data_IF_508155774327
#
_entry.id   IF_508155774327
#
_cell.length_a   1.000
_cell.length_b   1.000
_cell.length_c   1.000
_cell.angle_alpha   90.00
_cell.angle_beta   90.00
_cell.angle_gamma   90.00
#
_symmetry.space_group_name_H-M   'P 1'
#
loop_
_entity.id
_entity.type
_entity.pdbx_description
1 polymer ?
#
# COMPACT_ATOMS: atom_id res chain seq x y z
N UNK A 1 -55.57 16.60 51.14
CA UNK A 1 -54.99 15.85 51.20
C UNK A 1 -54.87 15.11 49.50
N UNK A 2 -56.24 14.23 48.91
CA UNK A 2 -56.00 13.63 47.68
C UNK A 2 -55.55 14.79 47.23
N UNK A 3 -55.95 16.18 46.94
CA UNK A 3 -55.92 16.67 45.84
C UNK A 3 -54.77 17.16 45.47
N UNK A 4 -53.97 17.57 46.57
CA UNK A 4 -52.58 17.85 46.49
C UNK A 4 -51.50 16.51 45.82
N UNK A 5 -52.23 15.18 46.16
CA UNK A 5 -51.17 14.01 45.90
C UNK A 5 -51.01 14.10 44.26
N UNK A 6 -52.53 14.04 43.92
CA UNK A 6 -53.27 14.36 42.57
C UNK A 6 -52.61 15.43 41.69
N UNK A 7 -51.98 16.46 41.85
CA UNK A 7 -51.62 17.80 41.27
C UNK A 7 -49.99 17.56 41.12
N UNK A 8 -49.44 16.66 42.25
CA UNK A 8 -47.94 15.89 42.30
C UNK A 8 -47.54 14.87 41.08
N UNK A 9 -49.06 13.92 41.15
CA UNK A 9 -48.72 13.23 40.65
C UNK A 9 -48.68 13.49 38.70
N UNK A 10 -49.41 14.36 38.80
CA UNK A 10 -49.72 15.22 37.19
C UNK A 10 -48.52 15.73 36.90
N UNK A 11 -47.79 16.58 37.96
CA UNK A 11 -46.60 17.54 37.39
C UNK A 11 -44.85 16.54 37.56
N UNK A 12 -44.92 15.88 38.19
CA UNK A 12 -44.05 14.41 37.84
C UNK A 12 -44.32 13.40 36.28
N UNK A 13 -45.12 13.80 35.72
CA UNK A 13 -45.98 13.20 34.72
C UNK A 13 -45.82 13.75 33.36
N UNK A 14 -46.04 15.42 33.83
CA UNK A 14 -45.21 16.47 32.62
C UNK A 14 -43.83 16.74 32.33
N UNK A 15 -43.31 16.54 33.40
CA UNK A 15 -41.73 16.58 33.87
C UNK A 15 -41.16 15.29 32.99
N UNK A 16 -41.69 14.26 32.96
CA UNK A 16 -41.04 13.08 32.74
C UNK A 16 -41.39 12.95 31.31
N UNK A 17 -42.65 13.44 30.26
CA UNK A 17 -43.07 13.68 29.34
C UNK A 17 -42.18 14.68 28.33
N UNK A 18 -41.91 15.76 29.00
CA UNK A 18 -40.90 17.10 28.72
C UNK A 18 -39.57 16.39 28.42
N UNK A 19 -39.07 15.16 29.41
CA UNK A 19 -37.88 14.70 29.64
C UNK A 19 -37.41 13.67 28.41
N UNK A 20 -38.81 13.20 28.26
CA UNK A 20 -38.98 12.01 26.94
C UNK A 20 -39.35 12.37 25.54
N UNK A 21 -39.62 13.60 25.17
CA UNK A 21 -40.05 14.25 24.20
C UNK A 21 -38.09 14.67 23.76
N UNK A 22 -37.36 15.57 24.81
CA UNK A 22 -35.69 15.88 24.54
C UNK A 22 -35.08 14.42 24.18
N UNK A 23 -35.27 13.70 24.99
CA UNK A 23 -34.02 12.03 24.74
C UNK A 23 -34.88 11.91 23.21
N UNK A 24 -35.50 12.02 23.08
CA UNK A 24 -36.38 11.34 21.25
C UNK A 24 -35.85 12.68 20.54
N UNK A 25 -35.71 13.55 21.12
CA UNK A 25 -34.92 14.76 19.40
C UNK A 25 -33.52 14.95 20.40
N UNK A 26 -33.15 14.59 20.81
CA UNK A 26 -31.72 14.16 20.60
C UNK A 26 -31.14 12.71 19.89
N UNK A 27 -32.15 11.74 20.39
CA UNK A 27 -31.83 10.28 19.64
C UNK A 27 -32.32 10.44 18.27
N UNK A 28 -32.91 11.53 17.67
CA UNK A 28 -33.45 11.70 16.05
C UNK A 28 -32.17 12.18 15.79
N UNK A 29 -31.51 13.47 16.29
CA UNK A 29 -30.50 14.16 16.00
C UNK A 29 -29.44 13.36 15.81
N UNK A 30 -28.88 12.69 16.12
CA UNK A 30 -27.82 11.70 16.94
C UNK A 30 -28.17 10.23 15.58
N UNK A 31 -29.06 10.15 15.23
CA UNK A 31 -29.29 8.76 14.32
C UNK A 31 -29.66 10.02 12.90
N UNK A 32 -30.02 10.65 12.58
CA UNK A 32 -29.50 11.49 11.80
C UNK A 32 -28.23 12.17 11.02
N UNK A 33 -27.85 12.57 11.89
CA UNK A 33 -26.03 12.57 12.08
C UNK A 33 -25.20 11.29 11.28
N UNK A 34 -25.09 10.23 12.56
CA UNK A 34 -25.01 8.86 11.87
C UNK A 34 -25.58 8.27 10.84
N UNK A 35 -26.07 8.67 10.43
CA UNK A 35 -27.07 8.26 8.74
C UNK A 35 -26.72 9.56 7.69
N UNK A 36 -26.45 10.43 8.19
CA UNK A 36 -25.44 11.36 7.46
C UNK A 36 -23.83 10.99 6.85
N UNK A 37 -23.77 10.88 8.05
CA UNK A 37 -21.51 9.91 8.06
C UNK A 37 -21.89 8.79 7.32
N UNK A 38 -22.73 7.99 7.86
CA UNK A 38 -22.46 6.68 7.00
C UNK A 38 -22.90 6.91 5.31
N UNK A 39 -23.93 8.25 5.01
CA UNK A 39 -23.91 8.11 3.75
C UNK A 39 -22.74 9.20 2.84
N UNK A 40 -22.27 9.78 3.57
CA UNK A 40 -20.99 10.39 3.30
C UNK A 40 -19.46 9.33 3.49
N UNK A 41 -19.38 8.68 3.98
CA UNK A 41 -19.05 7.22 3.94
C UNK A 41 -18.72 6.62 3.00
N UNK A 42 -20.01 6.00 2.29
CA UNK A 42 -20.22 5.55 1.35
C UNK A 42 -19.86 6.13 0.05
N UNK A 43 -20.17 7.25 -0.02
CA UNK A 43 -20.20 8.09 -1.13
C UNK A 43 -18.44 8.34 -1.53
N UNK A 44 -18.10 8.42 0.02
CA UNK A 44 -16.62 8.71 -0.12
C UNK A 44 -15.82 7.21 -0.89
N UNK A 45 -16.50 6.30 -0.30
CA UNK A 45 -16.16 4.56 -0.98
C UNK A 45 -16.15 4.74 -2.50
N UNK A 46 -16.89 5.25 -3.21
CA UNK A 46 -17.35 5.34 -4.65
C UNK A 46 -16.34 6.33 -4.96
N UNK A 47 -15.93 7.16 -4.73
CA UNK A 47 -14.93 8.10 -5.28
C UNK A 47 -13.39 7.83 -4.76
N UNK A 48 -13.11 6.70 -3.97
CA UNK A 48 -11.96 6.10 -3.53
C UNK A 48 -10.63 6.29 -4.24
N UNK A 49 -11.22 5.40 -5.69
CA UNK A 49 -10.30 4.70 -6.64
C UNK A 49 -9.71 6.18 -7.12
N UNK A 50 -10.99 7.19 -7.20
CA UNK A 50 -10.27 8.84 -8.03
C UNK A 50 -9.72 9.27 -7.61
N UNK A 51 -10.04 9.40 -5.97
CA UNK A 51 -9.11 9.88 -4.70
C UNK A 51 -7.79 9.07 -4.45
N UNK A 52 -7.38 7.95 -4.85
CA UNK A 52 -5.89 7.26 -5.04
C UNK A 52 -5.60 7.49 -5.56
N UNK A 53 -6.19 8.10 -7.13
CA UNK A 53 -5.61 8.44 -8.76
C UNK A 53 -4.69 9.68 -8.17
N UNK A 54 -5.95 10.58 -7.66
CA UNK A 54 -5.17 12.15 -7.48
C UNK A 54 -4.34 11.96 -6.16
N UNK A 55 -4.46 11.28 -5.42
CA UNK A 55 -3.40 11.43 -4.26
C UNK A 55 -1.90 10.84 -4.59
N UNK A 56 -1.75 9.69 -5.53
CA UNK A 56 -0.34 9.16 -5.90
C UNK A 56 -0.05 10.20 -6.97
N UNK A 57 -0.80 11.40 -8.29
CA UNK A 57 -1.12 11.84 -9.11
C UNK A 57 -0.28 12.74 -8.15
N UNK A 58 -0.35 13.36 -6.76
CA UNK A 58 -0.24 14.68 -6.81
C UNK A 58 0.93 14.56 -6.13
N UNK A 59 1.26 13.04 -5.12
CA UNK A 59 2.95 12.88 -4.62
C UNK A 59 3.84 12.54 -6.00
N UNK A 60 3.09 12.07 -7.17
CA UNK A 60 4.41 11.61 -8.20
C UNK A 60 4.80 12.92 -8.83
N UNK A 61 3.87 14.14 -8.97
CA UNK A 61 3.90 15.40 -9.87
C UNK A 61 4.99 15.92 -8.21
N UNK A 62 4.82 16.12 -7.07
CA UNK A 62 5.59 16.74 -6.39
C UNK A 62 6.65 16.06 -6.31
N UNK A 63 7.38 15.08 -6.16
CA UNK A 63 8.52 14.37 -6.44
C UNK A 63 9.12 15.13 -7.83
N UNK A 64 8.79 14.97 -9.12
CA UNK A 64 9.35 15.17 -9.75
C UNK A 64 9.11 17.19 -10.36
N UNK A 65 8.65 17.95 -9.56
CA UNK A 65 8.18 18.90 -9.70
C UNK A 65 9.68 19.75 -10.19
N UNK A 66 10.97 19.80 -8.93
CA UNK A 66 12.30 20.10 -8.88
C UNK A 66 12.92 19.91 -10.59
N UNK A 67 13.17 18.38 -10.94
CA UNK A 67 13.48 18.16 -11.66
C UNK A 67 12.97 18.45 -12.97
N UNK A 68 11.63 19.09 -13.12
CA UNK A 68 11.18 19.37 -13.91
C UNK A 68 11.17 21.06 -14.18
N UNK A 69 11.14 21.55 -13.79
CA UNK A 69 11.53 23.18 -13.24
C UNK A 69 13.05 23.39 -13.30
N UNK A 70 14.17 22.48 -12.77
CA UNK A 70 15.62 22.67 -13.30
C UNK A 70 15.44 22.42 -14.85
N UNK A 71 14.99 21.36 -15.24
CA UNK A 71 15.26 21.24 -16.91
C UNK A 71 14.22 21.82 -17.63
N UNK A 72 13.12 22.24 -17.58
CA UNK A 72 12.76 23.56 -18.24
C UNK A 72 13.22 24.79 -17.74
N UNK A 73 14.13 24.87 -17.74
CA UNK A 73 15.49 26.33 -17.36
C UNK A 73 15.94 26.20 -19.18
N UNK A 74 16.51 24.85 -19.49
CA UNK A 74 17.54 24.32 -20.28
C UNK A 74 16.53 23.99 -21.77
N UNK A 75 15.06 23.53 -21.50
CA UNK A 75 13.97 23.39 -22.45
C UNK A 75 13.13 24.26 -22.99
N UNK A 76 12.57 24.33 -23.91
CA UNK A 76 11.99 25.83 -24.22
C UNK A 76 10.60 25.37 -24.09
N UNK A 77 10.50 24.93 -23.61
CA UNK A 77 8.75 24.15 -22.96
C UNK A 77 8.70 23.22 -21.88
N UNK A 78 7.84 23.68 -20.78
CA UNK A 78 7.57 23.06 -19.66
C UNK A 78 7.09 21.64 -19.97
N UNK A 79 5.77 21.48 -20.98
CA UNK A 79 5.29 20.50 -21.54
C UNK A 79 6.85 19.49 -22.05
N UNK A 80 7.03 19.57 -22.79
CA UNK A 80 8.34 18.98 -23.20
C UNK A 80 9.22 18.93 -22.29
N UNK A 81 10.07 19.46 -21.16
CA UNK A 81 10.47 19.41 -19.76
C UNK A 81 10.00 18.10 -18.91
N UNK A 82 8.62 18.01 -18.98
CA UNK A 82 7.41 16.41 -18.13
C UNK A 82 8.02 15.54 -19.26
N UNK A 83 7.83 15.66 -20.45
CA UNK A 83 7.74 14.15 -21.49
C UNK A 83 8.84 14.11 -21.24
N UNK A 84 9.81 14.79 -21.53
CA UNK A 84 11.42 14.09 -21.34
C UNK A 84 11.59 13.40 -19.82
N UNK A 85 11.46 14.26 -18.93
CA UNK A 85 11.35 13.35 -17.23
C UNK A 85 11.01 12.31 -17.37
N UNK A 86 9.80 11.84 -17.58
CA UNK A 86 8.55 10.45 -17.68
C UNK A 86 9.66 9.50 -18.47
N UNK A 87 10.01 10.15 -19.53
CA UNK A 87 10.64 9.42 -21.07
C UNK A 87 11.99 8.43 -20.26
N UNK A 88 12.53 9.29 -19.64
CA UNK A 88 13.69 9.30 -19.05
C UNK A 88 13.51 8.05 -18.00
N UNK A 89 12.37 8.07 -16.91
CA UNK A 89 12.16 7.46 -15.90
C UNK A 89 11.26 6.26 -16.35
N UNK A 90 10.97 6.23 -17.47
CA UNK A 90 10.33 4.81 -17.91
C UNK A 90 11.17 4.27 -18.73
N UNK A 91 12.53 4.51 -18.87
CA UNK A 91 13.73 4.01 -19.44
C UNK A 91 14.32 3.48 -18.21
N UNK A 92 14.19 4.17 -17.28
CA UNK A 92 14.75 3.88 -16.13
C UNK A 92 14.40 2.46 -15.05
N UNK A 93 12.70 2.60 -15.32
CA UNK A 93 12.41 1.57 -14.91
C UNK A 93 12.48 -0.07 -15.26
N UNK A 94 12.14 0.50 -16.73
CA UNK A 94 11.95 -0.23 -17.35
C UNK A 94 13.78 -1.57 -17.50
N UNK A 95 14.74 -0.55 -17.77
CA UNK A 95 16.13 -1.12 -17.15
C UNK A 95 16.16 -1.91 -15.75
N UNK A 96 15.57 -1.34 -14.80
CA UNK A 96 15.74 -1.90 -13.68
C UNK A 96 14.63 -3.19 -13.84
N UNK A 97 14.08 -3.06 -14.06
CA UNK A 97 12.90 -4.08 -14.26
C UNK A 97 13.41 -5.26 -15.07
N UNK A 98 14.35 -5.26 -16.34
CA UNK A 98 15.48 -5.92 -16.88
C UNK A 98 16.48 -6.52 -16.39
N UNK A 99 17.30 -5.60 -15.50
CA UNK A 99 18.22 -6.07 -15.14
C UNK A 99 18.11 -6.69 -13.86
N UNK A 100 17.17 -6.65 -12.85
CA UNK A 100 16.90 -6.69 -11.51
C UNK A 100 15.88 -7.99 -11.09
N UNK A 101 14.72 -8.01 -12.33
CA UNK A 101 13.67 -8.76 -11.83
C UNK A 101 14.09 -10.82 -12.22
N UNK A 102 14.90 -10.54 -13.37
CA UNK A 102 15.41 -12.02 -14.11
C UNK A 102 16.46 -12.21 -12.67
N UNK A 103 17.29 -11.44 -12.35
CA UNK A 103 18.40 -11.75 -11.42
C UNK A 103 17.33 -11.99 -9.87
N UNK A 104 16.44 -11.33 -9.63
CA UNK A 104 15.79 -12.14 -8.25
C UNK A 104 14.96 -13.23 -8.60
N UNK A 105 14.34 -13.35 -10.25
CA UNK A 105 13.94 -15.48 -10.73
C UNK A 105 14.86 -16.14 -10.37
N UNK A 106 16.22 -16.18 -10.87
CA UNK A 106 17.38 -16.63 -10.52
C UNK A 106 17.72 -16.91 -9.15
N UNK A 107 17.54 -16.15 -8.33
CA UNK A 107 17.59 -16.23 -6.98
C UNK A 107 16.68 -17.31 -5.92
N UNK A 108 15.60 -16.62 -6.64
CA UNK A 108 14.72 -17.13 -5.88
C UNK A 108 14.23 -19.07 -6.23
N UNK A 109 14.43 -18.97 -7.76
CA UNK A 109 14.55 -20.51 -7.73
C UNK A 109 16.03 -21.17 -7.23
N UNK A 110 17.16 -20.58 -6.90
CA UNK A 110 18.27 -21.24 -6.38
C UNK A 110 17.57 -21.38 -5.21
N UNK A 111 16.98 -20.51 -4.18
CA UNK A 111 16.28 -20.69 -2.83
C UNK A 111 15.54 -21.88 -2.96
N UNK A 112 15.00 -22.04 -3.94
CA UNK A 112 13.81 -23.06 -3.47
C UNK A 112 14.08 -24.52 -3.61
N UNK A 113 15.20 -24.68 -4.87
CA UNK A 113 16.49 -25.74 -5.27
C UNK A 113 17.25 -26.01 -3.92
N UNK A 114 17.69 -25.27 -3.21
CA UNK A 114 18.58 -25.48 -2.12
C UNK A 114 17.86 -25.84 -1.14
N UNK A 115 16.45 -25.43 -0.51
CA UNK A 115 15.95 -25.45 0.19
C UNK A 115 15.17 -27.00 -0.06
N UNK A 116 15.12 -27.17 -1.07
CA UNK A 116 13.76 -28.37 -1.25
C UNK A 116 15.11 -29.77 -1.12
N UNK A 117 16.25 -29.21 -1.65
CA UNK A 117 17.68 -30.25 -1.77
C UNK A 117 17.94 -31.06 -0.28
N UNK A 118 17.84 -29.65 0.40
CA UNK A 118 18.32 -29.68 2.06
C UNK A 118 16.92 -29.72 3.33
N UNK A 119 15.87 -29.61 2.58
CA UNK A 119 14.46 -30.50 3.70
C UNK A 119 15.17 -31.81 3.98
N UNK A 120 15.57 -32.90 2.90
CA UNK A 120 15.50 -34.15 3.48
C UNK A 120 16.54 -34.15 4.33
N UNK A 121 17.71 -33.48 4.15
CA UNK A 121 18.95 -33.84 5.50
C UNK A 121 19.02 -32.88 6.82
N UNK A 122 18.16 -31.80 6.57
CA UNK A 122 17.68 -31.50 7.54
C UNK A 122 16.74 -32.25 8.36
N UNK A 123 15.88 -33.11 7.43
CA UNK A 123 14.88 -33.96 8.36
C UNK A 123 15.87 -35.32 8.95
N UNK A 124 16.63 -35.77 8.34
CA UNK A 124 17.75 -36.77 8.67
C UNK A 124 18.38 -36.13 9.59
N UNK A 125 18.56 -35.06 9.81
CA UNK A 125 19.80 -34.63 10.81
C UNK A 125 18.84 -34.09 12.27
N UNK A 126 17.48 -33.69 12.01
CA UNK A 126 16.00 -33.63 12.86
C UNK A 126 15.60 -34.78 13.75
N UNK A 127 15.92 -36.22 12.61
CA UNK A 127 15.18 -37.32 12.98
C UNK A 127 16.75 -38.19 13.27
N UNK A 128 17.83 -37.50 13.42
CA UNK A 128 19.23 -38.65 13.85
C UNK A 128 19.35 -37.94 15.37
N UNK A 129 18.84 -36.34 15.74
CA UNK A 129 18.84 -35.50 16.43
C UNK A 129 17.65 -36.11 17.47
N UNK A 130 16.67 -36.25 17.16
CA UNK A 130 15.04 -37.07 17.68
C UNK A 130 15.51 -38.84 18.04
N UNK A 131 16.66 -39.66 17.64
CA UNK A 131 16.97 -41.02 17.86
C UNK A 131 17.24 -41.28 19.16
N UNK A 132 17.52 -40.47 20.05
CA UNK A 132 17.72 -40.94 21.31
C UNK A 132 16.73 -40.59 22.35
N UNK A 133 15.28 -39.24 21.49
CA UNK A 133 14.15 -39.64 21.38
C UNK A 133 13.58 -40.53 21.44
N UNK A 134 13.39 -41.37 20.20
CA UNK A 134 13.17 -42.33 19.93
C UNK A 134 12.65 -43.90 20.24
N UNK A 135 14.08 -44.07 20.79
CA UNK A 135 14.29 -44.73 22.31
C UNK A 135 13.33 -44.97 23.22
N UNK A 136 13.36 -43.84 23.34
CA UNK A 136 11.98 -43.92 24.53
C UNK A 136 10.76 -43.78 24.21
N UNK A 137 10.60 -43.70 22.83
CA UNK A 137 9.41 -43.43 22.02
C UNK A 137 8.85 -44.63 21.02
N UNK A 138 9.29 -45.28 21.34
CA UNK A 138 9.09 -46.84 20.56
C UNK A 138 8.81 -47.59 21.58
N UNK A 139 8.67 -47.19 22.86
CA UNK A 139 8.18 -48.25 23.92
C UNK A 139 6.88 -47.59 23.89
N UNK A 140 6.33 -46.66 23.45
CA UNK A 140 5.14 -46.04 23.17
C UNK A 140 4.36 -46.33 22.02
N UNK A 141 4.52 -47.46 20.90
CA UNK A 141 4.13 -47.49 19.59
C UNK A 141 3.74 -46.23 18.70
N UNK A 142 4.58 -45.36 18.93
CA UNK A 142 4.14 -43.94 17.74
C UNK A 142 5.21 -44.16 16.31
N UNK A 143 4.39 -44.64 15.16
CA UNK A 143 4.99 -44.90 14.18
C UNK A 143 4.83 -43.46 12.96
N UNK A 144 6.16 -43.12 13.14
CA UNK A 144 6.25 -41.40 12.30
C UNK A 144 6.55 -42.04 10.92
N UNK A 145 5.42 -41.37 10.05
CA UNK A 145 4.54 -41.77 8.51
C UNK A 145 5.11 -40.33 7.79
N UNK A 146 6.53 -39.82 8.37
CA UNK A 146 6.84 -39.12 7.39
C UNK A 146 7.08 -38.54 5.92
N UNK A 147 6.88 -40.47 5.18
CA UNK A 147 6.93 -40.49 4.18
C UNK A 147 5.36 -40.34 3.37
N UNK A 148 4.13 -40.34 4.33
CA UNK A 148 2.80 -40.12 4.23
C UNK A 148 2.50 -38.71 3.68
N UNK A 149 3.70 -38.05 5.09
CA UNK A 149 3.39 -36.55 5.06
C UNK A 149 3.49 -35.50 3.40
N UNK A 150 4.90 -36.47 3.09
CA UNK A 150 5.60 -35.68 2.02
C UNK A 150 4.51 -36.14 0.49
N UNK A 151 4.33 -36.92 0.62
CA UNK A 151 3.05 -37.76 -0.35
C UNK A 151 2.27 -37.37 -0.05
N UNK A 152 1.34 -36.99 0.61
CA UNK A 152 0.25 -35.55 0.44
C UNK A 152 0.58 -34.52 0.64
N UNK A 153 1.45 -33.87 0.64
CA UNK A 153 1.96 -32.70 0.40
C UNK A 153 2.07 -32.03 -1.42
N UNK A 154 2.59 -33.32 -1.94
CA UNK A 154 3.25 -33.68 -3.37
C UNK A 154 1.71 -33.73 -4.17
N UNK A 155 1.04 -34.55 -3.43
CA UNK A 155 -0.17 -34.65 -3.92
C UNK A 155 -1.20 -33.30 -3.98
N UNK A 156 -1.17 -32.27 -3.02
CA UNK A 156 -1.81 -31.29 -3.06
C UNK A 156 -1.12 -30.19 -3.58
N UNK A 157 -0.21 -29.91 -4.25
CA UNK A 157 0.15 -29.08 -5.02
C UNK A 157 -1.04 -29.54 -6.43
N UNK A 158 -1.46 -27.92 -6.87
CA UNK A 158 -2.54 -27.90 -7.94
C UNK A 158 -1.88 -28.61 -8.84
N UNK A 159 -2.43 -29.57 -9.20
CA UNK A 159 -2.30 -30.10 -10.40
C UNK A 159 -2.22 -28.92 -11.67
N UNK A 160 -1.73 -28.87 -13.00
CA UNK A 160 -2.18 -27.96 -13.60
C UNK A 160 -3.28 -28.15 -14.53
N UNK A 161 -4.64 -28.01 -14.04
CA UNK A 161 -5.63 -28.49 -15.04
C UNK A 161 -5.55 -27.31 -16.09
N UNK A 162 -5.90 -27.93 -17.73
CA UNK A 162 -5.58 -26.84 -18.93
C UNK A 162 -6.94 -26.16 -18.56
N UNK A 163 -7.88 -26.22 -17.63
CA UNK A 163 -8.82 -25.12 -17.25
C UNK A 163 -8.79 -24.42 -16.89
N UNK A 164 -7.62 -24.70 -15.40
CA UNK A 164 -7.37 -23.85 -14.66
C UNK A 164 -6.25 -22.58 -15.39
N UNK A 165 -5.52 -22.90 -16.06
CA UNK A 165 -4.40 -22.15 -16.58
C UNK A 165 -5.32 -21.06 -17.57
N UNK A 166 -6.53 -21.75 -18.32
CA UNK A 166 -7.17 -20.49 -19.19
C UNK A 166 -8.05 -19.25 -18.55
N UNK A 167 -8.78 -19.96 -17.23
CA UNK A 167 -8.97 -18.88 -16.41
C UNK A 167 -8.33 -18.07 -15.77
N UNK A 168 -6.63 -18.31 -15.10
CA UNK A 168 -5.98 -17.62 -15.12
C UNK A 168 -4.84 -16.98 -15.65
N UNK A 169 -5.09 -17.08 -17.05
CA UNK A 169 -4.49 -15.79 -18.48
C UNK A 169 -5.88 -15.32 -18.88
N UNK A 170 -6.46 -15.58 -18.22
CA UNK A 170 -7.88 -14.11 -18.78
C UNK A 170 -7.59 -13.36 -17.28
N UNK A 171 -7.86 -13.71 -16.23
CA UNK A 171 -7.63 -13.04 -15.00
C UNK A 171 -6.31 -12.15 -15.13
N UNK A 172 -5.09 -12.97 -15.74
CA UNK A 172 -4.17 -12.12 -15.41
C UNK A 172 -3.83 -10.88 -16.40
N UNK A 173 -4.54 -11.26 -17.30
CA UNK A 173 -4.69 -10.45 -18.58
C UNK A 173 -5.27 -8.88 -18.27
N UNK A 174 -6.99 -9.32 -17.69
CA UNK A 174 -7.69 -8.21 -17.26
C UNK A 174 -6.86 -7.57 -15.82
N UNK A 175 -5.84 -8.09 -15.06
CA UNK A 175 -5.52 -7.46 -14.21
C UNK A 175 -4.74 -6.74 -14.72
N UNK A 176 -3.65 -7.07 -15.70
CA UNK A 176 -2.52 -6.84 -16.17
C UNK A 176 -3.49 -5.13 -17.09
N UNK A 177 -4.02 -5.07 -17.85
CA UNK A 177 -4.89 -4.09 -18.17
C UNK A 177 -5.63 -3.24 -17.74
N UNK A 178 -6.40 -3.88 -16.67
CA UNK A 178 -6.88 -2.60 -15.14
C UNK A 178 -5.30 -1.86 -14.81
N UNK A 179 -4.48 -2.65 -14.33
CA UNK A 179 -2.95 -2.38 -13.87
C UNK A 179 -2.46 -1.10 -14.75
N UNK A 180 -2.24 -1.23 -15.87
CA UNK A 180 -1.90 -0.28 -16.91
C UNK A 180 -3.02 1.04 -17.22
N UNK A 181 -3.89 0.39 -17.07
CA UNK A 181 -4.88 2.05 -17.55
C UNK A 181 -4.99 2.50 -16.11
N UNK A 182 -4.85 1.97 -15.04
CA UNK A 182 -4.52 2.70 -13.84
C UNK A 182 -3.33 3.79 -13.87
N UNK A 183 -1.87 2.96 -14.21
CA UNK A 183 -1.16 3.79 -14.60
C UNK A 183 -0.69 4.55 -15.22
N UNK A 184 -1.82 4.50 -16.39
CA UNK A 184 -1.76 5.74 -17.55
C UNK A 184 -2.61 6.33 -16.64
N UNK A 185 -3.30 6.75 -16.05
CA UNK A 185 -4.37 7.27 -15.32
C UNK A 185 -3.63 8.56 -14.55
N UNK A 186 -2.99 7.73 -13.64
CA UNK A 186 -1.80 8.15 -12.55
C UNK A 186 -0.74 9.52 -13.60
N UNK A 187 -0.39 8.61 -14.51
CA UNK A 187 0.56 9.44 -15.27
C UNK A 187 0.23 10.69 -15.76
N UNK A 188 -1.32 10.65 -16.39
CA UNK A 188 -1.76 11.96 -17.11
C UNK A 188 -1.94 13.16 -16.17
N UNK A 189 -2.89 12.39 -15.27
CA UNK A 189 -3.50 13.55 -14.17
C UNK A 189 -1.99 13.98 -13.42
N UNK A 190 -0.85 13.03 -13.28
CA UNK A 190 0.41 13.47 -12.28
C UNK A 190 0.99 14.83 -13.66
N UNK A 191 1.02 14.13 -15.05
CA UNK A 191 1.22 15.09 -16.03
C UNK A 191 0.92 16.56 -16.25
N UNK A 192 -0.97 16.40 -16.14
CA UNK A 192 -1.46 17.69 -15.63
C UNK A 192 -1.14 18.60 -14.20
N UNK A 193 -1.05 18.09 -13.05
CA UNK A 193 -0.57 18.39 -12.06
C UNK A 193 0.60 19.52 -12.30
N UNK A 194 1.95 18.41 -13.15
CA UNK A 194 3.17 18.97 -13.19
C UNK A 194 2.86 20.36 -14.18
N UNK A 195 2.41 20.56 -15.27
CA UNK A 195 1.99 21.56 -16.36
C UNK A 195 1.19 22.93 -15.10
N UNK A 196 0.21 22.32 -14.70
CA UNK A 196 -0.86 23.98 -14.06
C UNK A 196 -0.67 23.48 -12.76
N UNK A 197 0.21 23.19 -11.83
CA UNK A 197 0.39 23.12 -10.96
C UNK A 197 0.72 24.48 -9.77
N UNK A 198 1.12 24.80 -10.20
CA UNK A 198 0.75 26.67 -9.64
C UNK A 198 -0.67 27.20 -9.69
N UNK A 199 -1.40 27.16 -11.41
CA UNK A 199 -2.73 27.79 -11.55
C UNK A 199 -3.68 26.80 -10.38
N UNK A 200 -3.40 25.38 -10.02
CA UNK A 200 -4.33 25.04 -9.47
C UNK A 200 -3.80 25.14 -7.71
N UNK A 201 -2.76 25.30 -7.40
CA UNK A 201 -2.44 26.22 -6.13
C UNK A 201 -2.81 27.04 -5.79
N UNK A 202 -3.18 28.21 -6.59
CA UNK A 202 -3.82 29.36 -6.32
C UNK A 202 -5.15 29.02 -6.53
N UNK A 203 -5.86 28.45 -7.25
CA UNK A 203 -7.58 28.41 -7.52
C UNK A 203 -7.43 27.43 -5.88
N UNK A 204 -6.99 26.97 -5.05
CA UNK A 204 -7.66 26.38 -4.29
C UNK A 204 -7.45 27.01 -3.38
N UNK A 205 -5.99 28.34 -2.88
CA UNK A 205 -5.82 29.47 -1.90
C UNK A 205 -6.70 30.38 -2.28
N UNK A 206 -7.61 30.55 -3.72
CA UNK A 206 -8.41 31.49 -3.92
C UNK A 206 -10.09 30.84 -3.13
N UNK A 207 -10.15 29.64 -3.10
CA UNK A 207 -11.39 29.49 -2.59
C UNK A 207 -11.42 29.75 -1.17
N UNK A 208 -10.18 30.36 -0.29
CA UNK A 208 -10.32 30.81 1.48
C UNK A 208 -10.29 31.97 1.46
N UNK A 209 -11.06 32.28 2.17
CA UNK A 209 -11.53 33.83 2.55
C UNK A 209 -10.23 34.94 2.42
N UNK A 210 -9.80 35.92 2.38
CA UNK A 210 -8.73 36.75 2.08
C UNK A 210 -8.30 36.90 3.00
N UNK A 211 -8.54 36.98 4.35
CA UNK A 211 -7.79 37.28 5.62
C UNK A 211 -7.03 35.61 5.81
N UNK A 212 -7.18 34.96 5.28
CA UNK A 212 -6.35 33.37 5.37
C UNK A 212 -5.60 33.70 4.15
N UNK A 213 -5.69 33.90 3.49
CA UNK A 213 -4.83 33.47 1.90
C UNK A 213 -3.45 33.43 1.70
N UNK A 214 -3.04 34.49 2.81
CA UNK A 214 -1.63 34.37 3.12
C UNK A 214 -0.87 33.45 3.66
N UNK A 215 -1.57 33.16 4.79
CA UNK A 215 -1.48 31.79 5.31
C UNK A 215 -1.18 30.74 5.23
N UNK A 216 -2.31 30.36 4.29
CA UNK A 216 -2.12 29.41 3.20
C UNK A 216 -0.93 29.27 2.53
N UNK A 217 -0.61 30.27 1.60
CA UNK A 217 0.35 30.41 0.92
C UNK A 217 2.05 29.98 1.38
N UNK A 218 1.89 30.27 2.65
CA UNK A 218 3.11 30.38 3.63
C UNK A 218 3.14 28.78 3.65
N UNK A 219 1.80 28.63 4.61
CA UNK A 219 1.91 26.83 4.58
C UNK A 219 2.04 25.81 3.65
N UNK A 220 1.39 26.22 2.34
CA UNK A 220 1.73 25.43 1.10
C UNK A 220 2.89 25.44 0.93
N UNK A 221 3.89 26.52 1.08
CA UNK A 221 5.12 26.36 0.60
C UNK A 221 5.98 25.40 1.57
N UNK A 222 5.47 26.06 2.86
CA UNK A 222 6.46 24.72 3.70
C UNK A 222 6.00 23.31 3.60
N UNK A 223 4.91 22.51 3.27
CA UNK A 223 4.49 21.88 3.01
C UNK A 223 5.36 21.30 1.50
N UNK A 224 5.46 22.07 0.64
CA UNK A 224 5.96 21.91 -0.58
C UNK A 224 7.95 21.28 -0.28
N UNK A 225 8.31 22.63 0.58
CA UNK A 225 9.80 21.89 0.87
C UNK A 225 9.92 20.69 1.83
N UNK A 226 9.10 20.53 2.78
CA UNK A 226 8.49 19.32 3.67
C UNK A 226 8.71 18.27 2.96
N UNK A 227 7.86 18.22 2.11
CA UNK A 227 7.21 16.95 0.99
C UNK A 227 8.52 16.82 0.24
N UNK A 228 9.29 17.69 -0.65
CA UNK A 228 10.28 17.54 -1.13
C UNK A 228 11.82 17.00 -0.77
N UNK A 229 12.03 17.57 0.62
CA UNK A 229 12.74 17.00 1.72
C UNK A 229 12.69 15.54 1.60
N UNK A 230 11.50 15.21 2.16
CA UNK A 230 11.17 13.91 3.01
C UNK A 230 11.74 12.64 1.46
N UNK A 231 11.00 13.16 0.53
CA UNK A 231 11.01 12.49 -0.80
C UNK A 231 12.66 12.07 -1.10
N UNK A 232 13.67 12.98 -1.22
CA UNK A 232 14.75 12.87 -1.31
C UNK A 232 15.24 12.30 -0.08
N UNK A 233 15.55 12.38 1.22
CA UNK A 233 15.41 11.50 2.02
C UNK A 233 14.92 10.01 2.12
N UNK A 234 13.86 10.02 1.08
CA UNK A 234 13.95 8.78 1.57
C UNK A 234 14.46 7.86 0.30
N UNK A 235 14.65 8.52 -0.62
CA UNK A 235 15.44 8.15 -2.21
C UNK A 235 16.97 7.53 -1.59
N UNK A 236 17.41 8.54 -0.83
CA UNK A 236 18.65 8.50 -0.49
C UNK A 236 19.57 7.75 0.25
N UNK A 237 17.89 7.30 1.25
CA UNK A 237 17.85 6.20 2.30
C UNK A 237 17.59 4.93 2.03
N UNK A 238 16.77 4.98 0.84
CA UNK A 238 16.46 3.45 0.47
C UNK A 238 18.07 2.62 -0.79
N UNK A 239 18.16 3.55 -1.20
CA UNK A 239 19.29 4.19 -1.97
C UNK A 239 20.68 3.33 -0.94
N UNK A 240 20.75 4.62 -0.30
CA UNK A 240 22.52 3.64 0.83
C UNK A 240 22.23 2.51 1.80
N UNK A 241 20.85 2.30 2.16
CA UNK A 241 20.78 1.16 2.70
C UNK A 241 20.46 -0.14 1.92
N UNK A 242 20.04 -0.11 1.15
CA UNK A 242 19.79 -1.55 -0.24
C UNK A 242 21.19 -1.55 -0.48
N UNK A 243 22.13 -0.61 -0.86
CA UNK A 243 23.46 -0.83 -1.70
C UNK A 243 24.15 -1.26 -0.48
N UNK A 244 24.20 -0.66 1.14
CA UNK A 244 25.29 -1.40 2.09
C UNK A 244 24.66 -2.76 2.21
N UNK A 245 23.25 -2.94 2.33
CA UNK A 245 23.18 -4.22 2.50
C UNK A 245 23.46 -5.73 1.21
N UNK A 246 23.33 -4.61 0.29
CA UNK A 246 23.91 -5.59 -0.90
C UNK A 246 25.87 -6.18 -0.60
N UNK A 247 26.22 -4.88 -0.41
CA UNK A 247 28.08 -5.26 -0.17
C UNK A 247 28.17 -6.08 0.93
N UNK A 248 27.31 -5.95 2.27
CA UNK A 248 27.02 -7.02 3.53
C UNK A 248 26.98 -8.22 3.31
N UNK A 249 26.14 -8.74 2.51
CA UNK A 249 25.43 -9.88 2.25
C UNK A 249 26.47 -10.31 1.52
N UNK A 250 26.91 -9.78 -0.19
CA UNK A 250 27.87 -10.11 -0.82
C UNK A 250 29.34 -10.91 0.28
N UNK A 251 30.12 -9.63 1.04
CA UNK A 251 30.88 -10.08 1.97
C UNK A 251 30.88 -11.22 2.47
N UNK A 252 28.90 -11.56 2.88
CA UNK A 252 28.98 -12.72 4.08
C UNK A 252 29.03 -14.04 2.76
N UNK A 253 29.46 -13.96 1.90
CA UNK A 253 28.85 -14.94 0.75
C UNK A 253 27.47 -15.47 0.99
N UNK A 254 26.10 -14.67 1.19
CA UNK A 254 24.82 -15.10 0.80
C UNK A 254 24.40 -14.90 -0.68
N UNK A 255 24.24 -15.84 -1.42
CA UNK A 255 24.00 -16.25 -3.06
C UNK A 255 22.60 -14.76 -3.36
N UNK A 256 21.74 -14.64 -2.17
CA UNK A 256 20.77 -13.72 -2.16
C UNK A 256 20.97 -12.64 -1.74
N UNK A 257 22.03 -11.79 -1.89
CA UNK A 257 22.50 -10.41 -1.52
C UNK A 257 21.74 -9.69 -2.34
N UNK A 258 21.09 -9.59 -3.61
CA UNK A 258 20.85 -8.78 -3.89
C UNK A 258 19.15 -8.37 -4.09
N UNK A 259 18.05 -9.39 -3.80
CA UNK A 259 17.17 -9.71 -3.98
C UNK A 259 16.88 -8.66 -2.21
N UNK A 260 17.62 -9.38 -1.06
CA UNK A 260 17.45 -8.78 0.14
C UNK A 260 17.55 -7.54 0.08
N UNK A 261 18.72 -7.16 -0.59
CA UNK A 261 19.63 -5.59 -0.62
C UNK A 261 18.42 -4.55 -1.09
N UNK A 262 17.50 -5.06 -2.40
CA UNK A 262 16.42 -4.58 -3.33
C UNK A 262 14.90 -4.26 -2.22
N UNK A 263 14.94 -5.47 -1.67
CA UNK A 263 13.98 -5.75 -0.61
C UNK A 263 13.83 -4.81 0.60
N UNK A 264 15.15 -4.43 1.12
CA UNK A 264 15.29 -3.79 1.99
C UNK A 264 15.24 -1.77 1.37
N UNK A 265 15.71 -1.71 0.06
CA UNK A 265 15.81 -0.45 -0.30
C UNK A 265 14.17 -0.06 -0.65
N UNK A 266 13.26 -0.82 -0.48
CA UNK A 266 12.33 -0.21 -0.80
C UNK A 266 11.03 -0.23 -0.06
#
# INVERSE_FOLDING_TARGET
>A
MVDEQKQKMDDKTQEKLMKLALVQRQLTIVALAFASFFLCCQVASYFADILRILGISLLLSYLFINVVDWLAKYVHSRAMAIFLVYLVLGVAVILSVVLVLPAMVYQVAQLGETVFQQIPQIIDKLIYALHPLEEKLHAAKIEIKAMDILSTFAANLPKPDSTQILARMSEMALTTMTSFMYGLSVLVVSFYFLLDGHHIRDSIIRLFPSKYRARCLVMSSQMDISLQAFFRGQIVLGLAFGGIMVLVYLGLGIDYALILGVFLAV
#
